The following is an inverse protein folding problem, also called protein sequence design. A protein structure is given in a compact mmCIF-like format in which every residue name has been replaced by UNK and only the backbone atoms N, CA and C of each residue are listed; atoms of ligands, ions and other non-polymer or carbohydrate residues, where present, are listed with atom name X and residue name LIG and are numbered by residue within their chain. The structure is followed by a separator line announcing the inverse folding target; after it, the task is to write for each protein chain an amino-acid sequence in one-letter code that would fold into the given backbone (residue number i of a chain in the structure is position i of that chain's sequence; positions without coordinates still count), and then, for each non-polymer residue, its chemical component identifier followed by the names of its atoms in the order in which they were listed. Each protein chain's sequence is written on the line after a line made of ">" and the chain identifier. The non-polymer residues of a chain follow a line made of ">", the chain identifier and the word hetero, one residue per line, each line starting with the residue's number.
data_IF_155995581765
#
_entry.id   IF_155995581765
#
_cell.length_a   1.000
_cell.length_b   1.000
_cell.length_c   1.000
_cell.angle_alpha   90.00
_cell.angle_beta   90.00
_cell.angle_gamma   90.00
#
_symmetry.space_group_name_H-M   'P 1'
#
loop_
_entity.id
_entity.type
_entity.pdbx_description
1 polymer ?
#
# COMPACT_ATOMS: atom_id res chain seq x y z
N UNK A 1 23.51 21.07 -38.49
CA UNK A 1 22.46 21.05 -36.67
C UNK A 1 22.75 20.03 -35.96
N UNK A 2 23.29 20.01 -35.20
CA UNK A 2 23.24 19.25 -34.05
C UNK A 2 22.04 18.98 -33.29
N UNK A 3 20.91 18.06 -33.05
CA UNK A 3 20.29 17.52 -32.19
C UNK A 3 20.70 17.45 -30.79
N UNK A 4 20.44 18.57 -29.74
CA UNK A 4 20.74 18.24 -28.28
C UNK A 4 20.76 16.81 -28.00
N UNK A 5 21.35 16.46 -28.08
CA UNK A 5 20.63 14.72 -27.35
C UNK A 5 20.51 15.27 -25.46
N UNK A 6 18.92 15.15 -25.85
CA UNK A 6 18.74 14.38 -24.28
C UNK A 6 18.78 13.54 -23.22
N UNK A 7 19.93 13.72 -22.67
CA UNK A 7 20.38 12.83 -21.81
C UNK A 7 19.53 12.82 -20.53
N UNK A 8 18.57 11.40 -21.11
CA UNK A 8 17.54 11.15 -20.12
C UNK A 8 18.52 10.76 -18.73
N UNK A 9 18.56 11.48 -17.62
CA UNK A 9 19.38 11.39 -16.68
C UNK A 9 18.77 10.10 -15.90
N UNK A 10 19.57 9.30 -15.95
CA UNK A 10 19.33 7.89 -15.23
C UNK A 10 19.05 8.23 -13.32
N UNK A 11 17.84 8.39 -12.74
CA UNK A 11 17.78 8.81 -11.74
C UNK A 11 17.28 7.64 -10.76
N UNK A 12 19.12 7.09 -10.54
CA UNK A 12 18.05 5.93 -10.06
C UNK A 12 18.41 6.49 -8.38
N UNK A 13 18.32 5.08 -7.57
CA UNK A 13 17.60 4.82 -6.11
C UNK A 13 18.95 5.67 -5.24
N UNK A 14 20.13 5.96 -5.61
CA UNK A 14 21.37 6.85 -4.90
C UNK A 14 21.16 8.46 -4.98
N UNK A 15 19.90 9.10 -6.08
CA UNK A 15 19.71 10.25 -6.04
C UNK A 15 18.82 10.38 -4.79
N UNK A 16 18.24 9.40 -3.98
CA UNK A 16 17.04 10.25 -2.93
C UNK A 16 17.67 9.74 -1.50
N UNK A 17 16.76 10.64 -0.65
CA UNK A 17 17.17 10.26 0.68
C UNK A 17 16.78 9.19 1.20
N UNK A 18 17.18 8.29 2.40
CA UNK A 18 16.92 7.01 2.95
C UNK A 18 14.66 6.73 3.06
N UNK A 19 14.87 8.07 3.35
CA UNK A 19 13.21 8.38 4.13
C UNK A 19 12.30 8.25 3.13
N UNK A 20 12.76 8.59 2.21
CA UNK A 20 12.30 9.33 0.36
C UNK A 20 12.15 7.81 -0.04
N UNK A 21 13.22 6.83 0.03
CA UNK A 21 13.02 5.61 -0.24
C UNK A 21 12.54 4.96 0.03
N UNK A 22 12.49 4.30 1.56
CA UNK A 22 11.68 3.28 2.28
C UNK A 22 9.92 4.11 2.16
N UNK A 23 9.86 5.39 1.94
CA UNK A 23 8.38 5.96 1.26
C UNK A 23 8.12 5.14 -0.22
N UNK A 24 9.00 5.30 -0.91
CA UNK A 24 8.78 4.94 -2.26
C UNK A 24 8.52 3.36 -2.38
N UNK A 25 9.36 2.77 -1.52
CA UNK A 25 9.06 1.10 -1.07
C UNK A 25 7.79 0.91 -0.86
N UNK A 26 7.39 1.46 0.62
CA UNK A 26 5.92 1.81 0.42
C UNK A 26 4.49 1.42 -0.24
N UNK A 27 5.13 3.14 -1.07
CA UNK A 27 4.15 3.29 -1.84
C UNK A 27 3.80 1.88 -2.62
N UNK A 28 4.87 1.13 -3.43
CA UNK A 28 5.38 0.26 -4.11
C UNK A 28 4.41 -0.97 -3.64
N UNK A 29 4.58 -1.18 -2.81
CA UNK A 29 4.08 -2.20 -2.12
C UNK A 29 2.11 -2.10 -2.00
N UNK A 30 2.19 -1.26 -1.75
CA UNK A 30 0.79 -0.62 -1.89
C UNK A 30 -0.16 -0.62 -3.05
N UNK A 31 0.53 0.10 -3.89
CA UNK A 31 -0.12 -0.26 -5.31
C UNK A 31 0.35 -1.78 -5.77
N UNK A 32 0.92 -2.56 -5.37
CA UNK A 32 0.74 -4.12 -5.75
C UNK A 32 -0.35 -4.27 -5.29
N UNK A 33 -0.45 -4.44 -4.18
CA UNK A 33 -1.61 -4.66 -3.05
C UNK A 33 -2.84 -4.32 -3.60
N UNK A 34 -3.32 -2.91 -3.99
CA UNK A 34 -4.57 -2.17 -4.54
C UNK A 34 -5.04 -2.81 -5.89
N UNK A 35 -3.59 -3.69 -6.95
CA UNK A 35 -3.89 -4.12 -8.21
C UNK A 35 -4.17 -5.03 -8.17
N UNK A 36 -3.63 -6.20 -7.72
CA UNK A 36 -4.15 -7.65 -6.90
C UNK A 36 -5.45 -7.63 -6.72
N UNK A 37 -6.34 -7.15 -5.73
CA UNK A 37 -7.31 -7.01 -4.93
C UNK A 37 -8.44 -6.67 -5.99
N UNK A 38 -8.15 -5.25 -7.07
CA UNK A 38 -8.52 -4.20 -7.47
C UNK A 38 -9.08 -5.92 -8.78
N UNK A 39 -7.93 -6.31 -9.08
CA UNK A 39 -8.00 -7.72 -10.42
C UNK A 39 -8.42 -8.89 -10.07
N UNK A 40 -8.83 -9.08 -8.58
CA UNK A 40 -9.46 -10.20 -7.95
C UNK A 40 -11.04 -9.34 -7.61
N UNK A 41 -11.23 -8.44 -7.91
CA UNK A 41 -12.53 -8.25 -7.35
C UNK A 41 -13.28 -8.15 -8.44
N UNK A 42 -12.46 -8.29 -9.99
CA UNK A 42 -12.91 -8.79 -11.13
C UNK A 42 -13.66 -9.61 -11.64
N UNK A 43 -12.77 -10.60 -10.83
CA UNK A 43 -13.23 -12.08 -10.79
C UNK A 43 -14.24 -12.47 -9.94
N UNK A 44 -13.94 -12.20 -8.44
CA UNK A 44 -15.43 -12.15 -7.53
C UNK A 44 -16.54 -12.45 -8.72
N UNK A 45 -16.85 -11.00 -9.44
CA UNK A 45 -18.11 -11.67 -10.09
C UNK A 45 -19.14 -12.32 -10.87
N UNK A 46 -17.49 -13.57 -11.22
CA UNK A 46 -17.62 -14.79 -11.96
C UNK A 46 -17.83 -15.99 -10.94
N UNK A 47 -17.12 -16.02 -9.73
CA UNK A 47 -17.49 -16.87 -8.82
C UNK A 47 -18.47 -17.23 -7.98
N UNK A 48 -19.34 -18.12 -9.06
CA UNK A 48 -20.69 -18.11 -8.29
C UNK A 48 -20.68 -19.14 -6.63
N UNK A 49 -19.63 -19.25 -6.25
CA UNK A 49 -19.61 -20.24 -4.41
C UNK A 49 -19.17 -19.26 -3.67
N UNK A 50 -19.04 -17.25 -4.75
CA UNK A 50 -18.65 -16.44 -3.45
C UNK A 50 -19.94 -15.61 -3.25
N UNK A 51 -20.53 -15.32 -2.10
CA UNK A 51 -20.98 -14.15 -1.88
C UNK A 51 -20.73 -13.06 -2.35
N UNK A 52 -21.03 -12.22 -3.18
CA UNK A 52 -21.09 -10.87 -3.80
C UNK A 52 -20.98 -9.81 -2.91
N UNK A 53 -22.23 -9.98 -1.84
CA UNK A 53 -23.03 -8.61 -1.42
C UNK A 53 -21.75 -8.87 0.19
N UNK A 54 -21.51 -9.93 0.74
CA UNK A 54 -20.71 -10.24 1.47
C UNK A 54 -18.76 -9.17 1.30
N UNK A 55 -18.23 -9.91 0.05
CA UNK A 55 -17.27 -9.74 -0.49
C UNK A 55 -17.15 -8.23 -0.57
N UNK A 56 -17.60 -7.72 -1.53
CA UNK A 56 -17.66 -6.50 -2.29
C UNK A 56 -17.47 -5.60 -0.90
N UNK A 57 -18.40 -5.07 -0.07
CA UNK A 57 -17.99 -4.15 0.92
C UNK A 57 -16.64 -4.33 1.39
N UNK A 58 -15.88 -5.64 2.00
CA UNK A 58 -14.09 -6.03 2.38
C UNK A 58 -13.47 -5.84 1.33
N UNK A 59 -13.39 -5.69 0.65
CA UNK A 59 -12.75 -5.68 -1.04
C UNK A 59 -12.82 -4.03 -0.73
N UNK A 60 -13.72 -3.27 -1.08
CA UNK A 60 -14.06 -1.90 -1.32
C UNK A 60 -13.18 -0.95 0.05
N UNK A 61 -13.14 -1.58 1.28
CA UNK A 61 -12.61 -1.07 2.62
C UNK A 61 -11.00 -1.20 2.52
N UNK A 62 -10.34 -2.32 2.18
CA UNK A 62 -9.33 -2.25 1.73
C UNK A 62 -8.65 -1.66 1.06
N UNK A 63 -9.27 -0.93 -0.02
CA UNK A 63 -8.84 -0.47 -1.63
C UNK A 63 -8.93 0.75 -1.06
N UNK A 64 -9.92 1.40 -0.48
CA UNK A 64 -9.68 2.43 0.37
C UNK A 64 -8.58 2.87 1.18
N UNK A 65 -8.40 1.91 1.91
CA UNK A 65 -7.10 2.39 2.92
C UNK A 65 -5.80 2.17 2.24
N UNK A 66 -5.64 1.33 1.30
CA UNK A 66 -4.45 1.34 0.20
C UNK A 66 -4.25 2.36 -0.11
N UNK A 67 -5.65 2.77 -1.03
CA UNK A 67 -5.28 3.93 -1.28
C UNK A 67 -4.75 5.80 -1.10
N UNK A 68 -5.66 5.96 0.23
CA UNK A 68 -5.80 7.20 0.84
C UNK A 68 -4.08 7.10 1.53
N UNK A 69 -3.34 5.67 2.28
CA UNK A 69 -2.07 5.34 2.55
C UNK A 69 -1.18 5.74 1.63
N UNK A 70 -1.37 5.56 0.54
CA UNK A 70 -0.65 5.51 -0.99
C UNK A 70 -0.26 6.90 -1.29
N UNK A 71 -1.54 7.76 -1.50
CA UNK A 71 -1.56 9.29 -1.70
C UNK A 71 -1.31 10.14 -0.93
N UNK A 72 -0.90 9.35 0.51
CA UNK A 72 -0.03 10.30 1.89
C UNK A 72 0.79 10.64 1.61
N UNK A 73 1.72 9.26 1.57
CA UNK A 73 2.87 8.92 1.65
C UNK A 73 3.33 10.00 0.05
N UNK A 74 2.48 9.92 -1.13
CA UNK A 74 2.73 10.14 -2.44
C UNK A 74 3.13 12.05 -1.97
N UNK A 75 2.09 12.05 -1.18
CA UNK A 75 1.75 13.72 -0.78
C UNK A 75 2.83 14.21 0.06
N UNK A 76 3.58 13.36 1.05
CA UNK A 76 4.81 13.37 2.15
C UNK A 76 5.84 13.75 1.47
N UNK A 77 6.36 13.08 0.10
CA UNK A 77 7.21 13.29 -0.37
C UNK A 77 7.64 13.96 -1.65
N UNK A 78 6.80 14.37 -2.40
CA UNK A 78 6.79 15.35 -3.43
C UNK A 78 5.94 16.86 -3.43
N UNK A 79 4.67 16.92 -2.36
CA UNK A 79 4.38 18.29 -2.24
C UNK A 79 5.35 19.30 -1.20
N UNK A 80 5.88 18.59 -0.56
CA UNK A 80 6.61 19.24 0.75
C UNK A 80 8.33 19.90 0.73
N UNK A 81 8.91 20.61 1.18
CA UNK A 81 9.95 21.21 1.03
C UNK A 81 11.18 19.96 1.61
N UNK A 82 12.23 19.65 1.26
CA UNK A 82 13.05 18.19 1.36
C UNK A 82 13.28 18.36 3.13
N UNK A 83 13.23 19.76 3.54
CA UNK A 83 14.25 19.51 5.34
C UNK A 83 12.78 19.62 5.94
N UNK A 84 11.42 19.22 5.43
CA UNK A 84 10.29 18.74 6.41
C UNK A 84 9.45 17.81 5.74
N UNK A 85 10.27 16.81 4.94
CA UNK A 85 9.99 15.51 4.64
C UNK A 85 9.66 14.13 5.18
N UNK A 86 10.76 14.27 6.29
CA UNK A 86 10.93 13.38 7.00
C UNK A 86 9.84 13.22 8.59
N UNK A 87 9.30 14.15 8.90
CA UNK A 87 8.20 14.73 9.38
C UNK A 87 7.22 14.64 9.04
N UNK A 88 6.94 14.81 7.47
CA UNK A 88 5.49 14.86 7.06
C UNK A 88 5.49 13.28 6.78
N UNK A 89 6.34 12.45 6.60
CA UNK A 89 6.48 10.94 6.35
C UNK A 89 6.05 9.83 7.61
N UNK A 90 6.57 10.60 8.76
CA UNK A 90 6.38 10.02 10.05
C UNK A 90 4.65 10.34 10.53
N UNK A 91 4.29 11.49 10.37
CA UNK A 91 2.81 11.71 10.54
C UNK A 91 1.84 11.20 9.41
N UNK A 92 2.40 11.06 8.17
CA UNK A 92 1.30 10.68 7.29
C UNK A 92 1.26 9.00 7.84
N UNK A 93 2.11 8.37 8.33
CA UNK A 93 2.62 6.70 8.77
C UNK A 93 1.38 7.22 9.96
N UNK A 94 1.64 7.59 10.96
CA UNK A 94 0.94 7.76 12.11
C UNK A 94 -0.32 7.81 11.92
N UNK A 95 -1.17 8.80 11.12
CA UNK A 95 -2.25 9.16 10.92
C UNK A 95 -2.90 7.99 9.89
N UNK A 96 -2.48 7.17 9.26
CA UNK A 96 -2.70 6.38 8.38
C UNK A 96 -2.57 4.78 8.68
N UNK A 97 -1.99 4.20 9.89
CA UNK A 97 -1.88 3.33 10.52
C UNK A 97 -2.98 2.99 11.16
N UNK A 98 -3.94 3.32 11.88
CA UNK A 98 -5.22 3.14 12.39
C UNK A 98 -5.87 2.58 11.05
N UNK A 99 -6.06 3.12 9.96
CA UNK A 99 -6.73 2.33 8.69
C UNK A 99 -6.02 1.27 8.14
N UNK A 100 -4.96 1.17 7.98
CA UNK A 100 -4.57 -0.29 7.75
C UNK A 100 -4.86 -1.06 8.79
N UNK A 101 -4.81 -1.36 10.02
CA UNK A 101 -5.10 -1.91 11.34
C UNK A 101 -6.77 -2.25 11.13
N UNK A 102 -7.54 -1.51 10.79
CA UNK A 102 -9.25 -1.40 10.44
C UNK A 102 -9.02 -2.50 9.34
N UNK A 103 -8.33 -2.22 8.09
CA UNK A 103 -8.57 -2.96 6.86
C UNK A 103 -7.97 -3.90 7.10
N UNK A 104 -7.15 -4.66 7.80
CA UNK A 104 -6.40 -5.73 7.58
C UNK A 104 -7.60 -7.26 8.27
N UNK A 105 -8.35 -7.04 9.16
CA UNK A 105 -9.62 -7.87 9.20
C UNK A 105 -10.49 -8.20 7.85
N UNK A 106 -10.98 -6.82 7.32
CA UNK A 106 -10.96 -7.25 5.99
C UNK A 106 -10.38 -7.96 4.94
N UNK A 107 -8.96 -7.60 4.55
CA UNK A 107 -8.11 -8.67 3.63
C UNK A 107 -7.82 -10.12 4.42
N UNK A 108 -7.75 -9.84 5.56
CA UNK A 108 -7.81 -11.40 6.47
C UNK A 108 -9.33 -12.05 5.62
N UNK A 109 -10.34 -11.80 5.93
CA UNK A 109 -11.68 -12.45 5.45
C UNK A 109 -12.03 -13.01 4.11
N UNK A 110 -11.44 -12.01 3.18
CA UNK A 110 -11.13 -12.09 1.99
C UNK A 110 -10.21 -13.05 1.70
N UNK A 111 -9.00 -13.25 1.93
CA UNK A 111 -8.18 -14.45 1.65
C UNK A 111 -8.80 -15.50 2.30
N UNK A 112 -9.60 -16.04 3.07
CA UNK A 112 -9.89 -17.52 3.58
C UNK A 112 -10.67 -17.69 2.50
N UNK A 113 -11.74 -16.72 2.11
CA UNK A 113 -12.97 -16.87 1.60
C UNK A 113 -12.84 -17.03 0.26
N UNK A 114 -12.10 -15.91 -0.61
CA UNK A 114 -11.77 -16.07 -2.24
C UNK A 114 -10.35 -17.43 -1.97
N UNK A 115 -9.48 -17.78 -0.88
CA UNK A 115 -8.79 -18.74 -1.14
C UNK A 115 -9.50 -20.11 -1.35
N UNK A 116 -10.73 -20.10 -0.11
CA UNK A 116 -11.85 -21.15 -0.43
C UNK A 116 -12.56 -22.00 -1.41
N UNK A 117 -12.37 -20.09 -2.16
CA UNK A 117 -13.73 -20.55 -3.46
C UNK A 117 -13.16 -20.30 -4.95
N UNK A 118 -12.37 -19.68 -4.89
CA UNK A 118 -11.34 -19.24 -6.47
C UNK A 118 -10.29 -19.91 -6.51
N UNK A 119 -9.60 -20.90 -5.37
CA UNK A 119 -8.40 -20.95 -5.14
C UNK A 119 -6.91 -19.92 -5.42
N UNK A 120 -5.91 -20.42 -5.02
CA UNK A 120 -5.02 -19.32 -4.95
C UNK A 120 -4.84 -18.61 -3.55
N UNK A 121 -3.71 -17.96 -3.36
CA UNK A 121 -3.27 -17.44 -2.05
C UNK A 121 -2.80 -15.58 -2.26
N UNK A 122 -3.34 -15.15 -3.01
CA UNK A 122 -2.98 -14.04 -3.54
C UNK A 122 -3.45 -12.95 -2.53
N UNK A 123 -4.39 -12.79 -2.03
CA UNK A 123 -4.92 -11.73 -1.62
C UNK A 123 -3.77 -12.04 -0.11
N UNK A 124 -4.01 -13.44 0.14
CA UNK A 124 -2.73 -13.39 1.42
C UNK A 124 -2.00 -12.84 1.39
N UNK A 125 -0.98 -13.25 0.36
CA UNK A 125 0.20 -13.11 0.18
C UNK A 125 0.88 -11.57 -0.36
N UNK A 126 -0.29 -11.05 -1.50
CA UNK A 126 -0.09 -9.72 -1.63
C UNK A 126 -0.49 -8.42 -1.12
N UNK A 127 -1.42 -9.15 -0.31
CA UNK A 127 -2.68 -7.73 0.03
C UNK A 127 -2.50 -8.34 1.74
N UNK A 128 -2.30 -9.00 2.01
CA UNK A 128 -2.75 -9.13 3.64
C UNK A 128 -1.48 -8.88 4.07
N UNK A 129 -0.43 -9.79 3.69
CA UNK A 129 0.96 -9.51 4.38
C UNK A 129 1.46 -8.43 3.73
N UNK A 130 1.21 -7.51 3.27
CA UNK A 130 1.47 -6.13 2.61
C UNK A 130 1.50 -5.46 4.11
N UNK A 131 -0.14 -5.51 4.41
CA UNK A 131 -0.73 -4.50 4.88
C UNK A 131 -0.42 -4.92 6.44
N UNK A 132 -0.08 -6.46 7.04
CA UNK A 132 0.83 -6.82 8.02
C UNK A 132 2.14 -6.23 8.39
N UNK A 133 3.13 -6.51 7.10
CA UNK A 133 4.71 -5.93 7.10
C UNK A 133 4.40 -4.00 7.58
N UNK A 134 3.88 -3.53 6.77
CA UNK A 134 3.25 -1.83 6.70
C UNK A 134 3.06 -1.65 7.83
N UNK A 135 1.56 -1.99 8.61
CA UNK A 135 1.48 -1.58 10.50
C UNK A 135 2.59 -2.02 11.09
N UNK A 136 3.06 -3.10 11.03
CA UNK A 136 3.89 -3.78 12.23
C UNK A 136 5.49 -2.77 11.78
N UNK A 137 6.18 -2.73 10.70
CA UNK A 137 7.28 -1.44 10.77
C UNK A 137 6.54 0.21 11.50
N UNK A 138 5.32 -0.10 11.05
CA UNK A 138 5.17 1.16 11.60
C UNK A 138 4.68 1.46 13.17
N UNK A 139 4.75 0.77 13.58
CA UNK A 139 3.84 -0.13 15.74
C UNK A 139 5.49 0.42 16.11
N UNK A 140 6.50 -0.44 15.34
CA UNK A 140 7.82 -0.42 15.73
C UNK A 140 8.72 0.55 15.72
N UNK A 141 8.48 1.56 14.71
CA UNK A 141 8.73 2.88 14.45
C UNK A 141 8.27 3.80 15.50
N UNK A 142 6.94 3.58 15.79
CA UNK A 142 6.61 4.86 16.87
C UNK A 142 6.83 4.63 18.39
N UNK A 143 7.37 3.04 18.52
CA UNK A 143 7.48 2.50 19.94
C UNK A 143 9.11 3.25 20.48
N UNK A 144 10.35 3.30 19.53
CA UNK A 144 11.36 3.63 19.47
C UNK A 144 11.36 4.94 19.58
N UNK A 145 10.67 5.70 19.37
CA UNK A 145 10.80 7.23 19.22
C UNK A 145 10.29 8.10 20.60
N UNK A 146 10.02 7.12 21.36
CA UNK A 146 8.68 7.54 22.66
C UNK A 146 9.79 7.06 23.73
N UNK A 147 11.01 6.52 23.77
CA UNK A 147 12.28 6.67 24.44
C UNK A 147 13.87 7.64 24.23
#
# INVERSE_FOLDING_TARGET
>A
MSSPSHSTANIGRLHFDADTLAAMDEIAALVLAYQSLSGMVATFKNATKLDHGEAKPHAEKVLLAIKLTAAALQNAIFTVKKSKRTDKLAAARQQHLQLILEAAPSAQWLAEKVSATVGGNEIDVRVLATLRNISSAWTQSSQCAAK
#
